data_IF_502940185004
#
_entry.id   IF_502940185004
#
_cell.length_a   1.000
_cell.length_b   1.000
_cell.length_c   1.000
_cell.angle_alpha   90.00
_cell.angle_beta   90.00
_cell.angle_gamma   90.00
#
_symmetry.space_group_name_H-M   'P 1'
#
loop_
_entity.id
_entity.type
_entity.pdbx_description
1 polymer ?
#
# COMPACT_ATOMS: atom_id res chain seq x y z
N UNK A 1 -4.74 11.89 -0.79
CA UNK A 1 -4.41 10.83 -1.28
C UNK A 1 -4.31 10.46 -2.23
N UNK A 2 -3.39 9.98 -3.31
CA UNK A 2 -2.79 9.50 -4.56
C UNK A 2 -4.35 8.54 -4.76
N UNK A 3 -5.40 9.05 -6.45
CA UNK A 3 -6.31 8.48 -6.49
C UNK A 3 -5.77 7.11 -7.03
N UNK A 4 -5.00 6.74 -7.61
CA UNK A 4 -4.58 5.34 -7.99
C UNK A 4 -4.42 4.32 -6.97
N UNK A 5 -3.82 4.48 -5.94
CA UNK A 5 -3.58 3.85 -4.55
C UNK A 5 -4.60 3.67 -4.24
N UNK A 6 -5.83 4.75 -4.00
CA UNK A 6 -7.65 4.41 -3.33
C UNK A 6 -7.78 2.95 -4.14
N UNK A 7 -7.91 3.29 -5.80
CA UNK A 7 -8.70 2.05 -6.74
C UNK A 7 -7.73 1.04 -6.35
N UNK A 8 -6.26 0.52 -6.28
CA UNK A 8 -5.88 -0.29 -5.89
C UNK A 8 -6.12 -1.18 -4.50
N UNK A 9 -6.64 0.04 -3.25
CA UNK A 9 -6.69 -0.84 -2.39
C UNK A 9 -8.49 -1.40 -2.19
N UNK A 10 -9.56 -0.75 -3.08
CA UNK A 10 -10.29 -1.33 -3.31
C UNK A 10 -10.48 -2.16 -3.90
N UNK A 11 -9.79 -2.26 -5.41
CA UNK A 11 -9.36 -3.90 -6.09
C UNK A 11 -8.97 -4.76 -4.96
N UNK A 12 -7.55 -4.82 -4.47
CA UNK A 12 -7.86 -5.86 -3.28
C UNK A 12 -8.76 -6.33 -2.17
N UNK A 13 -9.59 -5.20 -1.99
CA UNK A 13 -10.86 -5.42 -1.33
C UNK A 13 -11.84 -6.68 -1.76
N UNK A 14 -11.93 -6.42 -3.05
CA UNK A 14 -13.10 -7.08 -4.01
C UNK A 14 -12.25 -8.36 -4.44
N UNK A 15 -10.96 -8.65 -4.52
CA UNK A 15 -10.20 -9.85 -4.35
C UNK A 15 -10.44 -10.54 -2.92
N UNK A 16 -10.20 -10.37 -2.14
CA UNK A 16 -10.21 -10.63 -0.45
C UNK A 16 -11.51 -10.87 -0.40
N UNK A 17 -12.57 -10.54 -0.80
CA UNK A 17 -13.73 -10.76 -0.64
C UNK A 17 -14.23 -12.39 -1.63
N UNK A 18 -13.70 -11.98 -2.89
CA UNK A 18 -14.32 -13.10 -3.78
C UNK A 18 -13.28 -14.35 -3.14
N UNK A 19 -12.14 -13.94 -2.80
CA UNK A 19 -11.15 -15.38 -2.35
C UNK A 19 -11.90 -15.91 -1.06
N UNK A 20 -12.72 -15.54 -0.24
CA UNK A 20 -13.49 -16.47 1.14
C UNK A 20 -14.85 -17.15 0.34
N UNK A 21 -15.16 -16.43 -0.74
CA UNK A 21 -16.47 -17.64 -1.09
C UNK A 21 -16.05 -18.66 -2.27
N UNK A 22 -14.78 -18.63 -2.75
CA UNK A 22 -14.05 -19.94 -3.88
C UNK A 22 -14.34 -20.99 -2.52
N UNK A 23 -13.81 -22.50 -2.88
CA UNK A 23 -13.55 -23.49 -2.24
C UNK A 23 -12.31 -24.07 -3.28
N UNK A 24 -10.89 -24.15 -2.74
CA UNK A 24 -9.63 -24.70 -3.85
C UNK A 24 -9.71 -25.90 -3.84
N UNK A 25 -10.78 -26.73 -3.05
CA UNK A 25 -10.90 -28.10 -3.35
C UNK A 25 -11.77 -28.50 -4.23
N UNK A 26 -12.62 -27.65 -4.85
CA UNK A 26 -13.75 -27.91 -5.84
C UNK A 26 -12.72 -27.08 -7.65
N UNK A 27 -12.95 -28.27 -8.08
CA UNK A 27 -11.62 -27.83 -9.53
C UNK A 27 -11.95 -26.59 -10.45
N UNK A 28 -13.37 -26.68 -10.25
CA UNK A 28 -14.04 -24.82 -11.09
C UNK A 28 -12.91 -24.11 -9.98
N UNK A 29 -13.54 -23.94 -8.63
CA UNK A 29 -12.78 -22.45 -7.81
C UNK A 29 -11.57 -22.90 -7.58
N UNK A 30 -10.90 -23.84 -7.75
CA UNK A 30 -9.15 -23.55 -7.89
C UNK A 30 -8.63 -23.06 -9.03
N UNK A 31 -8.96 -22.91 -9.98
CA UNK A 31 -8.23 -22.50 -11.22
C UNK A 31 -8.67 -21.11 -10.91
N UNK A 32 -10.19 -20.59 -10.55
CA UNK A 32 -10.20 -19.37 -10.27
C UNK A 32 -9.53 -18.52 -9.45
N UNK A 33 -9.25 -19.51 -8.19
CA UNK A 33 -8.73 -18.99 -6.58
C UNK A 33 -7.05 -18.58 -7.12
N UNK A 34 -6.75 -19.91 -7.78
CA UNK A 34 -5.17 -19.22 -8.31
C UNK A 34 -5.48 -18.02 -9.71
N UNK A 35 -6.22 -17.49 -9.84
CA UNK A 35 -6.13 -16.49 -11.16
C UNK A 35 -6.31 -15.20 -9.49
N UNK A 36 -7.32 -15.58 -8.49
CA UNK A 36 -7.37 -14.22 -8.16
C UNK A 36 -6.05 -14.01 -7.19
N UNK A 37 -5.29 -15.16 -6.79
CA UNK A 37 -4.37 -15.11 -5.82
C UNK A 37 -3.09 -14.02 -6.40
N UNK A 38 -2.69 -14.68 -7.89
CA UNK A 38 -2.19 -13.96 -8.82
C UNK A 38 -2.22 -12.41 -8.72
N UNK A 39 -3.76 -12.41 -9.20
CA UNK A 39 -4.23 -10.80 -9.12
C UNK A 39 -3.67 -10.22 -7.79
N UNK A 40 -4.08 -10.66 -6.71
CA UNK A 40 -3.67 -9.81 -5.51
C UNK A 40 -2.13 -9.80 -5.34
N UNK A 41 -1.56 -10.84 -5.67
CA UNK A 41 -0.13 -10.37 -5.48
C UNK A 41 0.61 -9.34 -6.77
N UNK A 42 -0.25 -8.83 -7.72
CA UNK A 42 0.02 -7.73 -8.51
C UNK A 42 -0.46 -6.57 -7.92
N UNK A 43 -1.51 -6.11 -7.33
CA UNK A 43 -1.98 -5.34 -6.58
C UNK A 43 -1.69 -4.91 -5.62
N UNK A 44 -0.89 -5.86 -4.71
CA UNK A 44 0.10 -5.26 -3.29
C UNK A 44 1.78 -5.12 -4.15
N UNK A 45 2.13 -5.40 -5.45
CA UNK A 45 3.27 -4.93 -5.97
C UNK A 45 2.92 -3.23 -6.58
N UNK A 46 1.83 -3.57 -7.04
CA UNK A 46 1.91 -2.24 -7.40
C UNK A 46 1.63 -1.00 -6.48
N UNK A 47 0.94 -1.49 -5.01
CA UNK A 47 0.70 -0.83 -3.91
C UNK A 47 2.40 -0.28 -3.87
N UNK A 48 3.01 -1.61 -2.97
CA UNK A 48 4.53 -0.89 -3.09
C UNK A 48 5.32 -0.15 -3.90
N UNK A 49 4.74 -0.24 -4.91
CA UNK A 49 5.98 0.41 -6.06
C UNK A 49 5.65 2.18 -5.71
N UNK A 50 4.05 2.53 -5.95
CA UNK A 50 3.43 3.56 -6.02
C UNK A 50 3.51 4.08 -4.37
N UNK A 51 3.56 3.30 -2.97
CA UNK A 51 3.76 3.78 -1.93
C UNK A 51 5.47 4.23 -1.90
N UNK A 52 6.76 3.59 -2.53
CA UNK A 52 8.00 4.12 -2.49
C UNK A 52 8.07 5.56 -2.88
N UNK A 53 7.16 5.59 -3.89
CA UNK A 53 7.26 7.25 -5.19
C UNK A 53 6.42 8.59 -4.25
N UNK A 54 5.66 8.03 -2.93
CA UNK A 54 5.02 8.82 -2.21
C UNK A 54 5.86 9.37 -1.09
N UNK A 55 6.39 8.35 -0.63
CA UNK A 55 7.17 8.57 1.30
C UNK A 55 7.81 9.81 0.69
N UNK A 56 7.20 10.65 1.03
CA UNK A 56 8.18 12.27 1.50
C UNK A 56 9.31 12.13 1.49
N UNK A 57 10.28 12.37 0.66
CA UNK A 57 11.63 12.05 1.40
C UNK A 57 11.59 13.69 1.94
N UNK A 58 12.01 13.51 3.27
CA UNK A 58 12.65 15.04 4.11
C UNK A 58 13.86 15.40 3.00
N UNK A 59 13.58 16.01 2.78
CA UNK A 59 14.35 17.02 1.96
C UNK A 59 16.15 17.67 2.58
N UNK A 60 17.30 17.02 2.29
CA UNK A 60 18.30 17.35 3.30
C UNK A 60 18.34 19.23 3.26
N UNK A 61 18.79 19.47 4.39
CA UNK A 61 18.88 19.02 5.97
C UNK A 61 18.29 18.45 6.55
N UNK A 62 16.96 18.40 6.50
CA UNK A 62 15.79 18.48 7.21
C UNK A 62 15.89 16.72 7.66
N UNK A 63 16.00 15.59 6.48
CA UNK A 63 16.59 14.45 6.77
C UNK A 63 17.64 13.97 7.77
N UNK A 64 18.43 14.25 7.86
CA UNK A 64 19.86 14.89 8.77
C UNK A 64 18.98 15.55 10.52
N UNK A 65 18.35 16.17 10.07
CA UNK A 65 17.64 16.68 11.32
C UNK A 65 16.64 16.41 12.21
N UNK A 66 17.20 15.91 13.83
CA UNK A 66 16.48 15.57 14.49
C UNK A 66 15.56 15.98 14.67
N UNK A 67 14.21 15.79 15.11
CA UNK A 67 12.97 15.78 15.45
C UNK A 67 12.98 17.32 16.13
N UNK A 68 14.00 17.36 17.64
CA UNK A 68 14.39 18.05 18.35
C UNK A 68 14.99 19.11 17.81
N UNK A 69 15.46 19.19 16.55
CA UNK A 69 16.08 20.74 16.22
C UNK A 69 15.37 21.14 15.12
N UNK A 70 14.50 20.58 14.68
CA UNK A 70 13.23 20.86 14.25
C UNK A 70 12.31 21.65 14.86
N UNK A 71 12.28 21.11 16.07
CA UNK A 71 11.02 21.95 17.00
C UNK A 71 11.73 23.36 17.50
N UNK A 72 12.85 23.31 18.44
CA UNK A 72 13.95 24.17 18.37
C UNK A 72 13.67 25.13 17.51
N UNK A 73 13.92 24.88 15.91
CA UNK A 73 13.86 25.99 14.80
C UNK A 73 12.58 26.77 14.81
N UNK A 74 11.41 25.74 15.06
CA UNK A 74 10.14 26.43 15.00
C UNK A 74 9.82 27.50 16.12
N UNK A 75 10.35 27.58 17.18
CA UNK A 75 10.40 28.53 18.22
C UNK A 75 9.42 28.02 19.33
N UNK A 76 9.09 26.85 19.13
CA UNK A 76 7.62 25.98 19.78
C UNK A 76 8.01 26.18 21.36
N UNK A 77 9.23 26.34 21.72
CA UNK A 77 9.63 26.47 23.04
C UNK A 77 9.28 27.87 23.54
N UNK A 78 8.86 28.50 24.63
CA UNK A 78 8.82 29.14 25.24
C UNK A 78 9.55 28.64 26.72
#
# INVERSE_FOLDING_TARGET
MNPRISELFDRLTEIDETLKFLDPKKGEDFCRWIYFLESRDIVCMSIRRISKNINPQIPEPWASTTADEIIKGLGVYK
#
